data_IF_874072665019
#
_entry.id   IF_874072665019
#
_cell.length_a   1.000
_cell.length_b   1.000
_cell.length_c   1.000
_cell.angle_alpha   90.00
_cell.angle_beta   90.00
_cell.angle_gamma   90.00
#
_symmetry.space_group_name_H-M   'P 1'
#
loop_
_entity.id
_entity.type
_entity.pdbx_description
1 polymer ?
#
# COMPACT_ATOMS: atom_id res chain seq x y z
N UNK A 1 8.84 19.35 -13.13
CA UNK A 1 9.30 18.18 -12.97
C UNK A 1 10.16 17.63 -14.21
N UNK A 2 10.94 18.83 -14.70
CA UNK A 2 12.69 18.36 -15.55
C UNK A 2 13.39 17.20 -14.75
N UNK A 3 13.53 17.34 -13.82
CA UNK A 3 14.60 16.77 -13.17
C UNK A 3 14.20 15.38 -12.47
N UNK A 4 12.68 15.31 -12.52
CA UNK A 4 12.11 13.72 -12.37
C UNK A 4 11.68 13.18 -13.50
N UNK A 5 11.49 13.90 -14.77
CA UNK A 5 11.56 13.31 -15.79
C UNK A 5 13.24 12.97 -16.01
N UNK A 6 13.90 13.33 -15.98
CA UNK A 6 15.86 12.95 -16.43
C UNK A 6 15.54 11.86 -15.09
N UNK A 7 14.84 11.07 -14.21
CA UNK A 7 15.72 10.23 -13.05
C UNK A 7 16.80 10.70 -12.45
N UNK A 8 17.25 12.18 -12.39
CA UNK A 8 18.70 12.44 -11.60
C UNK A 8 18.11 12.51 -10.27
N UNK A 9 18.55 10.99 -9.60
CA UNK A 9 18.52 11.25 -8.05
C UNK A 9 19.19 11.98 -7.20
N UNK A 10 20.68 12.21 -8.07
CA UNK A 10 21.55 12.91 -7.20
C UNK A 10 21.17 14.17 -6.25
N UNK A 11 20.40 15.28 -7.85
CA UNK A 11 20.29 16.20 -7.74
C UNK A 11 19.15 16.61 -7.13
N UNK A 12 17.84 15.57 -7.55
CA UNK A 12 17.02 15.23 -6.04
C UNK A 12 17.54 15.24 -4.68
N UNK A 13 18.17 14.22 -4.86
CA UNK A 13 18.13 14.58 -3.08
C UNK A 13 19.33 15.16 -2.74
N UNK A 14 19.75 16.28 -3.35
CA UNK A 14 20.52 17.33 -3.30
C UNK A 14 20.28 18.30 -1.92
N UNK A 15 21.17 18.46 -1.07
CA UNK A 15 20.19 18.86 0.19
C UNK A 15 19.54 20.49 -0.10
N UNK A 16 20.44 20.99 -1.19
CA UNK A 16 19.31 22.33 -1.21
C UNK A 16 17.59 22.05 -1.85
N UNK A 17 17.90 20.98 -2.45
CA UNK A 17 16.46 20.59 -2.95
C UNK A 17 15.26 20.17 -2.09
N UNK A 18 16.13 19.12 -1.19
CA UNK A 18 15.92 18.68 -0.12
C UNK A 18 15.17 19.94 0.96
N UNK A 19 15.86 21.21 1.21
CA UNK A 19 15.77 22.30 1.92
C UNK A 19 14.38 22.55 1.31
N UNK A 20 14.66 23.09 0.47
CA UNK A 20 13.58 23.48 -0.75
C UNK A 20 12.14 22.98 0.00
N UNK A 21 11.81 21.88 -0.51
CA UNK A 21 10.55 20.67 -0.13
C UNK A 21 10.76 20.76 0.79
N UNK A 22 11.02 20.70 2.07
CA UNK A 22 11.02 20.68 3.44
C UNK A 22 10.28 22.41 4.25
N UNK A 23 10.83 23.41 3.19
CA UNK A 23 10.95 24.57 3.86
C UNK A 23 9.62 25.30 2.72
N UNK A 24 8.93 24.59 1.73
CA UNK A 24 7.74 24.86 1.13
C UNK A 24 6.24 23.82 1.73
N UNK A 25 6.72 22.92 2.08
CA UNK A 25 6.26 21.51 3.04
C UNK A 25 5.34 22.32 4.62
N UNK A 26 6.52 22.67 4.99
CA UNK A 26 6.29 23.58 6.64
C UNK A 26 5.87 24.57 6.54
N UNK A 27 5.92 25.13 5.60
CA UNK A 27 4.78 26.66 5.92
C UNK A 27 3.54 26.94 5.15
N UNK A 28 3.43 25.84 4.04
CA UNK A 28 2.42 26.36 3.71
C UNK A 28 1.53 24.67 3.33
N UNK A 29 2.29 23.68 2.71
CA UNK A 29 2.23 22.33 2.10
C UNK A 29 1.23 21.66 3.33
N UNK A 30 1.87 21.77 4.44
CA UNK A 30 1.00 20.67 5.61
C UNK A 30 0.03 21.05 5.61
N UNK A 31 -0.58 22.49 5.58
CA UNK A 31 -1.82 23.63 6.84
C UNK A 31 -2.76 22.76 5.44
N UNK A 32 -2.35 22.99 4.42
CA UNK A 32 -3.88 23.19 3.05
C UNK A 32 -3.69 21.61 2.76
N UNK A 33 -2.47 20.94 2.89
CA UNK A 33 -3.15 19.34 2.73
C UNK A 33 -3.64 18.53 3.77
N UNK A 34 -3.26 19.21 5.28
CA UNK A 34 -3.75 18.32 5.94
C UNK A 34 -5.57 19.21 6.26
N UNK A 35 -6.00 20.33 6.02
CA UNK A 35 -6.93 20.89 6.25
C UNK A 35 -8.30 20.13 5.15
N UNK A 36 -7.40 19.95 3.90
CA UNK A 36 -8.49 19.25 2.19
C UNK A 36 -8.36 17.70 3.15
N UNK A 37 -7.28 17.12 3.67
CA UNK A 37 -7.51 15.51 4.14
C UNK A 37 -8.47 15.42 5.47
N UNK A 38 -8.74 16.38 6.22
CA UNK A 38 -9.53 16.40 7.35
C UNK A 38 -11.34 16.72 6.75
N UNK A 39 -11.36 17.71 6.09
CA UNK A 39 -12.38 18.08 5.50
C UNK A 39 -12.83 16.76 4.47
N UNK A 40 -12.45 15.86 3.83
CA UNK A 40 -12.23 14.49 3.55
C UNK A 40 -12.67 13.48 4.13
N UNK A 41 -12.06 13.27 5.16
CA UNK A 41 -12.45 12.57 6.19
C UNK A 41 -13.48 12.60 6.73
N UNK A 42 -13.76 13.80 7.60
CA UNK A 42 -15.20 14.46 7.96
C UNK A 42 -16.39 14.40 6.94
N UNK A 43 -16.40 14.67 5.87
CA UNK A 43 -17.52 13.79 4.63
C UNK A 43 -17.56 12.47 4.77
N UNK A 44 -16.41 11.74 4.67
CA UNK A 44 -16.33 10.03 4.55
C UNK A 44 -16.97 9.35 5.71
N UNK A 45 -16.81 10.19 7.07
CA UNK A 45 -17.15 9.80 8.89
C UNK A 45 -18.84 9.95 8.56
N UNK A 46 -19.12 11.06 7.84
CA UNK A 46 -20.34 11.34 7.72
C UNK A 46 -21.39 10.63 6.85
N UNK A 47 -20.96 10.41 5.84
CA UNK A 47 -21.53 9.17 4.86
C UNK A 47 -21.63 7.71 5.57
N UNK A 48 -20.77 7.51 6.19
CA UNK A 48 -20.19 6.17 7.22
C UNK A 48 -21.83 6.02 7.87
N UNK A 49 -21.82 7.17 8.63
CA UNK A 49 -22.85 7.13 9.70
C UNK A 49 -23.76 7.09 8.65
N UNK A 50 -24.29 8.21 8.16
CA UNK A 50 -25.40 8.32 7.35
C UNK A 50 -26.14 6.34 6.75
N UNK A 51 -25.09 5.66 6.00
CA UNK A 51 -25.60 4.33 5.97
C UNK A 51 -25.30 3.33 7.07
N UNK A 52 -25.16 3.69 7.85
CA UNK A 52 -25.02 2.85 8.92
C UNK A 52 -26.64 3.05 9.87
N UNK A 53 -26.93 4.49 9.84
CA UNK A 53 -28.16 4.26 10.67
C UNK A 53 -29.84 4.36 9.29
N UNK A 54 -29.29 4.12 8.42
CA UNK A 54 -30.31 4.16 7.22
C UNK A 54 -30.35 2.58 6.67
N UNK A 55 -31.58 1.95 6.81
CA UNK A 55 -32.15 0.88 6.66
C UNK A 55 -32.03 0.65 5.34
N UNK A 56 -31.57 -0.78 4.53
CA UNK A 56 -31.74 -1.33 3.29
C UNK A 56 -32.96 -1.39 2.62
N UNK A 57 -33.76 -0.97 1.49
CA UNK A 57 -34.69 -0.70 0.70
C UNK A 57 -35.50 -2.18 1.07
N UNK A 58 -34.85 -3.47 0.90
CA UNK A 58 -35.64 -4.42 1.04
C UNK A 58 -35.50 -4.93 2.25
N UNK A 59 -35.70 -4.24 3.09
CA UNK A 59 -36.08 -4.81 4.79
C UNK A 59 -37.00 -4.56 4.85
N UNK A 60 -37.65 -3.91 4.22
CA UNK A 60 -39.63 -3.37 4.23
C UNK A 60 -40.16 -4.04 3.25
N UNK A 61 -40.03 -4.33 2.32
CA UNK A 61 -40.60 -5.24 1.30
C UNK A 61 -39.88 -6.30 0.73
N UNK A 62 -40.67 -7.49 0.27
CA UNK A 62 -39.78 -8.35 -0.93
C UNK A 62 -40.05 -7.83 -2.12
N UNK A 63 -40.73 -6.49 -2.09
CA UNK A 63 -40.71 -6.50 -3.92
C UNK A 63 -40.22 -5.96 -4.39
N UNK A 64 -39.07 -6.36 -5.78
CA UNK A 64 -38.82 -5.67 -6.67
C UNK A 64 -39.14 -5.05 -7.34
N UNK A 65 -40.27 -4.31 -7.56
CA UNK A 65 -40.87 -3.78 -8.76
C UNK A 65 -40.04 -1.86 -8.30
N UNK A 66 -39.46 -1.66 -9.28
CA UNK A 66 -38.86 -0.55 -9.46
C UNK A 66 -39.71 0.42 -10.09
N UNK A 67 -40.83 0.57 -9.58
CA UNK A 67 -41.58 1.97 -9.57
C UNK A 67 -41.17 3.16 -9.05
N UNK A 68 -41.16 4.49 -9.34
CA UNK A 68 -41.19 5.28 -8.56
C UNK A 68 -41.78 5.85 -7.65
N UNK A 69 -42.64 4.97 -7.13
CA UNK A 69 -43.68 5.25 -6.15
C UNK A 69 -43.20 3.82 -4.89
N UNK A 70 -42.05 3.66 -4.82
CA UNK A 70 -41.48 2.35 -3.89
C UNK A 70 -42.18 2.85 -2.44
N UNK A 71 -41.45 4.09 -1.85
CA UNK A 71 -41.41 4.82 -0.93
C UNK A 71 -43.00 5.00 -0.21
N UNK A 72 -43.62 5.67 -1.50
CA UNK A 72 -45.53 5.32 -1.37
C UNK A 72 -46.02 3.85 -0.76
N UNK A 73 -45.88 2.90 -1.95
CA UNK A 73 -46.16 1.62 -1.95
C UNK A 73 -45.68 1.17 -0.22
N UNK A 74 -44.64 1.46 -0.05
CA UNK A 74 -43.95 0.77 1.16
C UNK A 74 -45.17 1.29 2.22
N UNK A 75 -45.23 2.65 2.31
CA UNK A 75 -45.95 3.52 3.18
C UNK A 75 -46.95 3.45 3.45
N UNK A 76 -47.84 2.55 2.37
CA UNK A 76 -49.69 2.33 2.53
C UNK A 76 -49.70 0.29 3.51
N UNK A 77 -48.18 -0.13 3.11
CA UNK A 77 -48.48 -1.52 3.60
C UNK A 77 -48.17 -1.78 4.98
N UNK A 78 -46.85 -0.82 5.38
CA UNK A 78 -46.71 -1.19 6.74
C UNK A 78 -47.08 0.00 7.36
N UNK A 79 -47.99 -0.64 8.87
CA UNK A 79 -48.81 0.38 9.78
C UNK A 79 -47.43 0.74 10.72
N UNK A 80 -46.36 0.44 10.97
CA UNK A 80 -45.75 1.16 11.49
C UNK A 80 -45.12 2.56 11.07
N UNK A 81 -45.04 3.25 11.83
CA UNK A 81 -44.10 4.73 11.71
C UNK A 81 -42.78 4.47 11.43
N UNK A 82 -42.58 4.12 10.37
CA UNK A 82 -41.05 3.89 9.75
C UNK A 82 -40.67 5.66 9.95
N UNK A 83 -40.07 6.09 11.22
CA UNK A 83 -39.60 7.99 11.22
C UNK A 83 -37.65 7.12 10.97
N UNK A 84 -37.64 8.41 10.33
CA UNK A 84 -35.80 8.48 9.98
C UNK A 84 -35.47 8.95 11.50
N UNK A 85 -34.41 8.07 11.75
CA UNK A 85 -33.69 8.69 12.89
C UNK A 85 -32.97 9.79 12.79
N UNK A 86 -32.87 10.75 13.79
CA UNK A 86 -32.18 11.95 13.92
C UNK A 86 -30.93 12.02 13.23
N UNK A 87 -30.00 11.27 13.76
CA UNK A 87 -29.00 11.10 13.51
C UNK A 87 -28.70 10.77 11.66
N UNK A 88 -29.27 9.77 11.17
CA UNK A 88 -29.31 9.85 9.56
C UNK A 88 -30.22 11.20 8.94
N UNK A 89 -30.98 11.84 10.11
CA UNK A 89 -31.36 13.28 9.00
C UNK A 89 -30.33 14.34 9.28
N UNK A 90 -29.52 14.44 10.19
CA UNK A 90 -28.58 15.38 10.33
C UNK A 90 -27.43 15.05 10.03
N UNK A 91 -26.85 13.91 9.34
CA UNK A 91 -25.76 13.28 8.68
C UNK A 91 -26.21 13.61 7.26
N UNK A 92 -27.56 13.35 6.78
CA UNK A 92 -27.62 13.68 5.30
C UNK A 92 -27.44 15.12 4.21
N UNK A 93 -28.15 15.75 5.31
CA UNK A 93 -27.54 17.54 5.39
C UNK A 93 -25.98 17.82 5.59
N UNK A 94 -25.40 17.18 6.27
CA UNK A 94 -23.92 17.67 6.53
C UNK A 94 -22.82 16.55 5.20
N UNK A 95 -23.58 15.83 4.79
CA UNK A 95 -22.80 14.79 3.90
C UNK A 95 -23.03 15.58 2.23
N UNK A 96 -24.49 16.28 2.26
CA UNK A 96 -24.86 17.30 0.83
C UNK A 96 -23.93 18.29 0.94
N UNK A 97 -24.04 18.71 2.00
CA UNK A 97 -23.33 20.45 2.23
C UNK A 97 -21.76 20.09 1.28
N UNK A 98 -21.21 19.29 2.31
CA UNK A 98 -19.60 19.08 2.35
C UNK A 98 -19.53 18.31 0.85
N UNK A 99 -20.13 17.49 0.12
CA UNK A 99 -20.44 16.86 -1.30
C UNK A 99 -20.23 18.25 -2.02
N UNK A 100 -20.99 18.79 -2.05
CA UNK A 100 -21.21 19.97 -2.36
C UNK A 100 -20.21 20.90 -2.77
N UNK A 101 -19.60 21.27 -2.07
CA UNK A 101 -18.24 22.12 -1.44
C UNK A 101 -17.25 21.77 -2.47
N UNK A 102 -17.04 20.62 -2.31
CA UNK A 102 -16.08 19.15 -2.66
C UNK A 102 -15.69 19.17 -4.08
N UNK A 103 -17.41 19.18 -4.60
CA UNK A 103 -17.91 19.23 -5.97
C UNK A 103 -17.53 20.45 -6.63
N UNK A 104 -17.84 21.70 -6.03
CA UNK A 104 -17.70 22.90 -6.76
C UNK A 104 -16.06 22.86 -6.80
N UNK A 105 -14.66 22.62 -5.61
CA UNK A 105 -13.82 22.66 -5.68
C UNK A 105 -13.52 21.95 -6.71
N UNK A 106 -13.90 20.71 -6.70
CA UNK A 106 -13.42 19.67 -8.24
C UNK A 106 -13.60 20.37 -9.90
N UNK A 107 -14.84 20.99 -9.41
CA UNK A 107 -15.19 21.86 -11.17
C UNK A 107 -14.07 23.04 -11.47
N UNK A 108 -13.95 23.58 -10.29
CA UNK A 108 -13.05 24.92 -10.15
C UNK A 108 -11.37 23.98 -10.80
N UNK A 109 -11.27 22.96 -10.79
CA UNK A 109 -9.63 22.47 -10.68
C UNK A 109 -9.90 21.65 -12.58
N UNK A 110 -11.32 21.50 -12.68
CA UNK A 110 -11.19 20.97 -14.03
C UNK A 110 -11.28 22.07 -15.05
N UNK A 111 -12.08 23.30 -14.40
CA UNK A 111 -12.08 24.11 -15.71
C UNK A 111 -10.38 24.87 -15.44
N UNK A 112 -9.88 24.61 -14.78
CA UNK A 112 -8.36 25.35 -14.86
C UNK A 112 -7.12 24.23 -15.72
N UNK A 113 -7.80 22.77 -15.36
CA UNK A 113 -6.87 21.89 -15.70
C UNK A 113 -7.57 21.49 -17.25
N UNK A 114 -8.29 21.31 -17.40
CA UNK A 114 -9.21 21.11 -19.44
C UNK A 114 -8.86 19.43 -19.35
N UNK A 115 -8.65 19.01 -20.21
CA UNK A 115 -8.26 17.60 -20.60
C UNK A 115 -7.50 16.76 -19.84
N UNK A 116 -5.98 17.85 -19.75
CA UNK A 116 -5.45 17.09 -18.55
C UNK A 116 -5.77 16.66 -17.03
N UNK A 117 -7.31 16.89 -17.03
CA UNK A 117 -7.92 16.69 -15.68
C UNK A 117 -8.66 15.22 -15.72
N UNK A 118 -8.86 14.28 -16.82
CA UNK A 118 -9.56 13.29 -16.41
C UNK A 118 -8.36 11.93 -16.08
N UNK A 119 -7.55 11.96 -15.17
CA UNK A 119 -6.95 11.19 -13.94
C UNK A 119 -7.82 10.33 -13.40
N UNK A 120 -7.32 8.96 -13.42
CA UNK A 120 -8.91 8.25 -12.66
C UNK A 120 -8.92 8.29 -11.56
N UNK A 121 -7.99 8.61 -10.66
CA UNK A 121 -8.04 9.25 -9.40
C UNK A 121 -9.24 10.81 -9.22
N UNK A 122 -8.87 11.82 -10.05
CA UNK A 122 -10.40 12.59 -10.30
C UNK A 122 -11.83 12.32 -10.41
N UNK A 123 -11.99 11.20 -11.12
CA UNK A 123 -12.76 10.80 -11.78
C UNK A 123 -13.49 9.70 -10.98
N UNK A 124 -12.82 9.10 -10.01
CA UNK A 124 -13.27 8.68 -9.04
C UNK A 124 -14.07 9.37 -7.89
N UNK A 125 -12.79 10.68 -7.42
CA UNK A 125 -13.66 11.43 -6.46
C UNK A 125 -15.25 12.43 -7.68
N UNK A 126 -14.89 12.57 -8.37
CA UNK A 126 -16.18 12.98 -8.65
C UNK A 126 -17.39 11.97 -8.77
N UNK A 127 -17.14 10.77 -9.27
CA UNK A 127 -18.45 9.94 -9.12
C UNK A 127 -18.68 9.29 -7.71
N UNK A 128 -18.13 9.56 -6.94
CA UNK A 128 -17.81 9.13 -5.37
C UNK A 128 -18.72 10.58 -4.87
N UNK A 129 -18.40 12.05 -5.73
CA UNK A 129 -19.52 12.92 -4.44
C UNK A 129 -20.88 13.09 -5.62
N UNK A 130 -20.63 12.87 -6.47
CA UNK A 130 -21.83 12.84 -7.51
C UNK A 130 -22.46 11.46 -6.57
N UNK A 131 -22.33 10.45 -6.27
CA UNK A 131 -23.29 9.18 -5.82
C UNK A 131 -23.55 9.46 -4.68
N UNK A 132 -22.70 10.15 -3.77
CA UNK A 132 -23.22 10.56 -2.28
C UNK A 132 -24.20 11.42 -2.26
N UNK A 133 -24.16 12.38 -3.32
CA UNK A 133 -25.00 13.68 -3.12
C UNK A 133 -26.56 12.90 -3.95
N UNK A 134 -26.23 12.08 -4.94
CA UNK A 134 -27.47 11.50 -5.61
C UNK A 134 -28.66 10.45 -4.25
N UNK A 135 -27.08 9.46 -3.49
CA UNK A 135 -28.23 8.89 -2.66
C UNK A 135 -28.73 9.55 -1.34
N UNK A 136 -28.24 10.96 -1.26
CA UNK A 136 -28.73 11.50 0.26
C UNK A 136 -30.10 12.49 -0.56
N UNK A 137 -30.29 13.00 -1.52
CA UNK A 137 -31.03 13.54 -2.16
C UNK A 137 -32.54 12.83 -2.05
N UNK A 138 -33.38 13.79 -1.96
CA UNK A 138 -34.78 13.21 -1.83
C UNK A 138 -35.42 13.91 -3.25
N UNK A 139 -36.46 12.26 -3.56
CA UNK A 139 -36.87 12.52 -4.88
C UNK A 139 -38.33 13.07 -4.96
N UNK A 140 -38.80 12.22 -3.73
CA UNK A 140 -40.18 12.49 -3.63
C UNK A 140 -40.57 12.78 -1.94
N UNK A 141 -41.87 13.30 -1.58
CA UNK A 141 -42.37 13.75 -0.31
C UNK A 141 -42.27 12.64 0.52
N UNK A 142 -42.70 11.35 0.13
CA UNK A 142 -42.52 10.72 1.02
C UNK A 142 -40.98 10.03 1.22
N UNK A 143 -39.87 10.17 0.68
CA UNK A 143 -38.28 10.22 0.90
C UNK A 143 -37.93 11.10 2.14
N UNK A 144 -38.41 12.25 1.51
CA UNK A 144 -38.39 13.54 2.86
C UNK A 144 -38.93 13.26 4.17
N UNK A 145 -40.14 12.70 4.61
CA UNK A 145 -40.67 12.13 5.66
C UNK A 145 -40.00 10.72 6.33
N UNK A 146 -40.56 10.09 5.60
CA UNK A 146 -39.69 8.50 5.96
C UNK A 146 -38.39 8.24 6.10
N UNK A 147 -37.49 8.61 5.01
CA UNK A 147 -36.13 8.76 4.91
C UNK A 147 -35.73 7.28 4.16
N UNK A 148 -36.88 6.68 3.70
CA UNK A 148 -36.56 5.17 2.72
C UNK A 148 -36.29 5.58 1.46
N UNK A 149 -35.19 4.93 0.67
CA UNK A 149 -34.54 5.24 -0.11
C UNK A 149 -34.92 3.94 -1.35
N UNK A 150 -34.81 4.67 -2.39
CA UNK A 150 -34.93 3.51 -3.44
C UNK A 150 -33.89 2.59 -3.89
N UNK A 151 -34.17 1.63 -4.48
CA UNK A 151 -33.47 0.41 -5.04
C UNK A 151 -32.52 1.09 -6.02
N UNK A 152 -32.40 1.83 -6.65
CA UNK A 152 -31.07 2.79 -7.56
C UNK A 152 -30.51 3.27 -6.65
N UNK A 153 -31.15 4.05 -5.74
CA UNK A 153 -30.14 4.81 -4.60
C UNK A 153 -29.09 4.12 -3.93
N UNK A 154 -30.25 3.32 -3.44
CA UNK A 154 -28.80 2.22 -2.60
C UNK A 154 -27.79 1.31 -3.14
N UNK A 155 -28.13 1.43 -4.91
CA UNK A 155 -26.96 0.36 -5.66
C UNK A 155 -26.17 1.34 -5.70
N UNK A 156 -26.60 2.76 -6.35
CA UNK A 156 -24.94 3.72 -6.39
C UNK A 156 -24.91 4.57 -4.95
N UNK A 157 -25.53 4.00 -4.29
CA UNK A 157 -24.37 4.58 -2.98
C UNK A 157 -23.38 3.52 -2.08
N UNK A 158 -24.05 2.28 -2.78
CA UNK A 158 -22.59 1.17 -2.50
C UNK A 158 -21.43 1.48 -3.44
N UNK A 159 -21.52 1.69 -4.52
CA UNK A 159 -20.71 2.16 -5.39
C UNK A 159 -19.97 3.35 -5.05
N UNK A 160 -20.65 4.18 -4.27
CA UNK A 160 -19.88 5.23 -4.28
C UNK A 160 -19.33 5.37 -3.17
N UNK A 161 -19.71 4.82 -1.73
CA UNK A 161 -19.16 4.59 -0.76
C UNK A 161 -17.93 3.63 -0.83
N UNK A 162 -18.03 2.68 -1.47
CA UNK A 162 -16.96 1.89 -1.81
C UNK A 162 -15.60 2.79 -2.18
N UNK A 163 -16.09 3.42 -3.73
CA UNK A 163 -15.06 4.66 -3.96
C UNK A 163 -14.64 5.53 -3.26
N UNK A 164 -15.54 6.14 -2.01
CA UNK A 164 -15.33 7.24 -1.07
C UNK A 164 -14.10 6.57 -0.43
N UNK A 165 -14.47 4.81 0.22
CA UNK A 165 -13.22 4.63 0.79
C UNK A 165 -11.51 4.21 0.28
N UNK A 166 -11.82 3.96 -1.17
CA UNK A 166 -10.57 3.89 -2.36
C UNK A 166 -9.91 5.17 -2.93
N UNK A 167 -10.68 6.15 -2.62
CA UNK A 167 -10.17 7.55 -2.80
C UNK A 167 -9.33 8.07 -1.41
N UNK A 168 -9.60 7.49 -0.35
CA UNK A 168 -9.19 7.67 1.08
C UNK A 168 -7.76 7.03 0.78
N UNK A 169 -7.54 5.89 0.05
CA UNK A 169 -6.62 5.25 0.04
C UNK A 169 -5.60 6.00 -0.59
N UNK A 170 -5.72 6.96 -1.66
CA UNK A 170 -5.07 7.68 -2.55
C UNK A 170 -4.72 8.95 -1.95
N UNK A 171 -5.47 9.88 -0.66
CA UNK A 171 -4.64 10.71 -0.17
C UNK A 171 -4.02 9.99 0.73
N UNK A 172 -4.10 8.83 0.65
CA UNK A 172 -2.79 8.47 1.84
C UNK A 172 -1.47 8.04 0.92
N UNK A 173 -1.72 7.83 -0.31
CA UNK A 173 -0.55 7.63 -1.16
C UNK A 173 0.95 9.36 -0.79
N UNK A 174 0.31 10.49 -0.82
CA UNK A 174 1.12 11.00 -0.98
C UNK A 174 1.44 11.23 0.70
N UNK A 175 1.14 10.82 1.51
CA UNK A 175 2.15 10.45 2.56
C UNK A 175 3.46 9.28 2.88
N UNK A 176 4.54 10.43 3.20
CA UNK A 176 6.44 10.04 3.38
C UNK A 176 6.14 8.37 3.49
N UNK A 177 5.59 8.43 4.67
CA UNK A 177 5.56 6.88 5.23
C UNK A 177 4.75 5.84 4.47
N UNK A 178 3.38 6.21 4.68
CA UNK A 178 2.71 5.03 4.41
C UNK A 178 2.27 5.15 2.76
N UNK A 179 2.85 6.19 1.91
CA UNK A 179 2.59 6.47 0.37
C UNK A 179 3.34 5.20 -0.47
N UNK A 180 4.64 5.24 -0.17
CA UNK A 180 5.33 3.88 -0.78
C UNK A 180 4.80 2.81 -0.99
N UNK A 181 4.12 2.30 -0.07
CA UNK A 181 3.37 0.85 0.35
C UNK A 181 1.73 0.89 -0.96
N UNK A 182 1.01 1.96 -1.05
CA UNK A 182 0.36 2.40 -1.91
C UNK A 182 0.36 2.43 -3.02
N UNK A 183 1.70 2.91 -3.38
CA UNK A 183 2.40 3.00 -4.96
C UNK A 183 2.96 1.55 -5.14
N UNK A 184 3.21 0.85 -4.13
CA UNK A 184 3.90 -0.11 -4.61
C UNK A 184 2.40 -1.38 -4.97
N UNK A 185 1.41 -1.38 -4.65
CA UNK A 185 0.62 -1.82 -4.28
C UNK A 185 -0.40 -1.33 -5.68
N UNK A 186 -0.56 0.11 -6.08
CA UNK A 186 -1.06 0.05 -7.18
C UNK A 186 -0.35 -0.27 -8.29
N UNK A 187 1.25 0.10 -8.47
CA UNK A 187 1.71 -0.67 -9.81
C UNK A 187 1.29 -2.46 -9.77
N UNK A 188 1.80 -3.34 -8.14
CA UNK A 188 1.68 -4.77 -8.33
C UNK A 188 0.37 -4.87 -8.96
N UNK A 189 -0.73 -4.16 -8.94
CA UNK A 189 -1.96 -4.35 -9.13
C UNK A 189 -2.55 -4.06 -11.08
N UNK A 190 -1.99 -3.30 -11.26
CA UNK A 190 -1.89 -2.57 -12.93
C UNK A 190 -0.73 -4.04 -13.55
N UNK A 191 0.32 -4.40 -13.22
CA UNK A 191 0.56 -5.54 -13.49
C UNK A 191 0.19 -6.63 -13.51
N UNK A 192 -0.67 -6.94 -12.01
CA UNK A 192 -1.21 -8.11 -12.08
C UNK A 192 -2.66 -8.04 -13.43
N UNK A 193 -3.17 -6.63 -13.54
CA UNK A 193 -4.12 -6.68 -14.81
C UNK A 193 -3.80 -6.42 -15.97
N UNK A 194 -2.01 -6.42 -16.18
CA UNK A 194 -1.52 -6.49 -17.46
C UNK A 194 -1.52 -7.93 -17.81
N UNK A 195 -1.57 -8.68 -16.93
CA UNK A 195 -1.17 -10.40 -17.58
C UNK A 195 -2.97 -10.86 -17.22
N UNK A 196 -3.50 -10.49 -16.46
CA UNK A 196 -4.75 -11.16 -16.15
C UNK A 196 -5.23 -12.13 -17.45
N UNK A 197 -5.45 -11.04 -18.54
CA UNK A 197 -5.87 -11.78 -19.59
C UNK A 197 -5.67 -12.94 -20.38
N UNK A 198 -4.56 -13.33 -20.09
CA UNK A 198 -3.86 -14.58 -19.71
C UNK A 198 -4.55 -15.75 -19.31
N UNK A 199 -4.68 -15.47 -18.34
CA UNK A 199 -5.22 -16.38 -17.09
C UNK A 199 -6.67 -16.59 -17.67
N UNK A 200 -7.58 -15.22 -17.41
CA UNK A 200 -8.65 -15.34 -18.17
C UNK A 200 -9.30 -16.41 -19.29
N UNK A 201 -8.15 -16.92 -20.35
CA UNK A 201 -8.09 -17.67 -21.46
C UNK A 201 -8.71 -18.86 -20.33
N UNK A 202 -7.97 -19.27 -18.91
CA UNK A 202 -7.77 -20.60 -18.77
C UNK A 202 -9.36 -20.86 -17.84
N UNK A 203 -9.52 -19.53 -17.23
CA UNK A 203 -11.06 -19.56 -16.16
C UNK A 203 -12.05 -19.81 -17.08
N UNK A 204 -12.28 -18.98 -18.26
CA UNK A 204 -13.12 -19.73 -19.14
C UNK A 204 -13.28 -20.82 -19.81
N UNK A 205 -11.97 -21.46 -19.88
CA UNK A 205 -12.54 -22.83 -20.38
C UNK A 205 -12.63 -23.92 -19.35
N UNK A 206 -12.23 -23.85 -18.07
CA UNK A 206 -12.21 -24.59 -16.59
C UNK A 206 -13.81 -24.14 -16.42
N UNK A 207 -14.37 -22.81 -16.65
CA UNK A 207 -15.88 -22.53 -15.82
C UNK A 207 -16.71 -23.25 -16.77
N UNK A 208 -16.41 -23.44 -18.37
CA UNK A 208 -17.35 -23.99 -19.53
C UNK A 208 -17.09 -25.47 -19.62
N UNK A 209 -16.69 -26.27 -18.80
CA UNK A 209 -16.22 -27.62 -18.82
C UNK A 209 -16.40 -28.13 -17.60
N UNK A 210 -16.88 -26.89 -16.45
CA UNK A 210 -17.47 -27.46 -15.51
C UNK A 210 -19.03 -27.13 -15.04
N UNK A 211 -19.45 -26.27 -15.91
CA UNK A 211 -20.89 -25.59 -16.39
C UNK A 211 -21.34 -26.82 -16.75
N UNK A 212 -20.80 -27.57 -17.64
CA UNK A 212 -21.06 -28.32 -18.46
C UNK A 212 -21.71 -29.77 -17.71
N UNK A 213 -20.38 -30.10 -16.31
CA UNK A 213 -20.14 -31.38 -16.00
C UNK A 213 -21.22 -31.41 -14.63
N UNK A 214 -21.37 -29.95 -14.51
CA UNK A 214 -21.99 -29.23 -12.73
C UNK A 214 -23.65 -28.80 -12.66
N UNK A 215 -23.96 -28.61 -14.37
CA UNK A 215 -25.20 -27.83 -14.37
C UNK A 215 -26.28 -27.98 -13.54
N UNK A 216 -26.56 -29.09 -12.77
CA UNK A 216 -27.38 -29.53 -11.74
C UNK A 216 -27.43 -28.82 -10.07
N UNK A 217 -25.81 -28.15 -10.01
CA UNK A 217 -25.24 -27.30 -8.29
C UNK A 217 -26.03 -25.86 -8.84
N UNK A 218 -26.51 -25.18 -7.83
CA UNK A 218 -26.59 -23.59 -7.92
C UNK A 218 -25.19 -22.78 -8.72
N UNK A 219 -24.49 -23.49 -7.46
CA UNK A 219 -23.57 -22.96 -8.41
C UNK A 219 -22.68 -22.55 -9.65
N UNK A 220 -22.79 -23.39 -10.80
CA UNK A 220 -22.65 -24.43 -12.09
C UNK A 220 -23.50 -24.00 -12.73
N UNK A 221 -25.10 -23.29 -12.32
CA UNK A 221 -26.38 -23.39 -13.05
C UNK A 221 -26.22 -22.51 -14.33
N UNK A 222 -25.49 -21.66 -13.68
CA UNK A 222 -25.08 -20.31 -15.47
C UNK A 222 -24.33 -20.13 -15.35
N UNK A 223 -23.76 -19.50 -16.74
CA UNK A 223 -21.79 -19.28 -17.27
C UNK A 223 -21.32 -18.59 -16.12
N UNK A 224 -22.20 -17.19 -16.10
CA UNK A 224 -22.04 -16.36 -14.78
C UNK A 224 -21.30 -16.67 -13.41
N UNK A 225 -22.18 -17.50 -12.81
CA UNK A 225 -22.06 -18.31 -11.84
C UNK A 225 -21.40 -18.91 -11.42
N UNK A 226 -21.12 -19.84 -12.78
CA UNK A 226 -19.73 -20.62 -13.61
C UNK A 226 -18.52 -20.20 -13.14
N UNK A 227 -18.24 -19.19 -13.87
CA UNK A 227 -16.96 -18.23 -14.23
C UNK A 227 -16.44 -17.64 -12.27
N UNK A 228 -17.26 -17.25 -11.98
CA UNK A 228 -17.32 -16.54 -10.34
C UNK A 228 -17.04 -18.09 -9.88
N UNK A 229 -17.64 -18.85 -9.70
CA UNK A 229 -17.13 -19.34 -8.89
C UNK A 229 -16.00 -20.41 -9.37
N UNK A 230 -15.74 -20.76 -10.55
CA UNK A 230 -14.02 -21.00 -10.97
C UNK A 230 -13.25 -20.03 -10.69
N UNK A 231 -13.51 -18.46 -10.50
CA UNK A 231 -12.52 -17.52 -10.47
C UNK A 231 -12.39 -17.46 -8.53
N UNK A 232 -13.44 -18.28 -7.74
CA UNK A 232 -13.17 -18.14 -6.31
C UNK A 232 -12.60 -19.44 -6.39
N UNK A 233 -12.44 -20.66 -6.71
CA UNK A 233 -11.47 -21.82 -7.03
C UNK A 233 -10.06 -21.72 -7.30
N UNK A 234 -9.79 -20.61 -8.55
CA UNK A 234 -8.54 -20.20 -8.80
C UNK A 234 -7.59 -19.82 -7.58
N UNK A 235 -8.15 -18.56 -6.66
CA UNK A 235 -7.83 -17.74 -5.73
C UNK A 235 -7.38 -19.50 -4.45
N UNK A 236 -8.30 -20.21 -4.25
CA UNK A 236 -7.57 -21.42 -3.45
C UNK A 236 -8.80 -22.10 -2.16
N UNK A 237 -9.92 -21.17 -2.76
CA UNK A 237 -11.39 -21.78 -2.05
C UNK A 237 -12.14 -22.95 -2.61
N UNK A 238 -11.01 -23.78 -1.99
CA UNK A 238 -12.11 -25.48 -2.93
C UNK A 238 -12.91 -25.55 -1.57
N UNK A 239 -14.36 -25.96 -1.94
CA UNK A 239 -15.14 -26.30 -1.39
C UNK A 239 -15.82 -27.71 -2.15
N UNK A 240 -14.60 -28.35 -1.52
CA UNK A 240 -14.63 -30.07 -2.37
C UNK A 240 -15.84 -30.61 -1.54
N UNK A 241 -16.18 -30.56 -0.21
CA UNK A 241 -16.79 -31.66 0.65
C UNK A 241 -18.07 -31.59 -0.22
N UNK A 242 -18.71 -29.60 -0.40
CA UNK A 242 -20.22 -30.22 -1.22
C UNK A 242 -20.02 -29.87 -2.35
N UNK A 243 -19.03 -29.48 -3.28
CA UNK A 243 -19.47 -29.92 -4.84
C UNK A 243 -19.14 -31.73 -4.73
N UNK A 244 -18.12 -32.40 -4.19
CA UNK A 244 -17.98 -33.34 -4.54
C UNK A 244 -18.23 -34.83 -3.91
N UNK A 245 -18.68 -34.53 -2.26
CA UNK A 245 -18.83 -35.80 -1.11
C UNK A 245 -20.05 -35.67 -0.83
N UNK A 246 -21.15 -34.37 -1.86
CA UNK A 246 -22.37 -34.59 -1.15
C UNK A 246 -23.27 -35.52 -1.41
N UNK A 247 -22.54 -36.49 -2.27
CA UNK A 247 -23.41 -38.38 -2.20
C UNK A 247 -23.77 -39.07 -0.66
N UNK A 248 -22.64 -38.31 0.44
CA UNK A 248 -22.65 -38.77 1.53
C UNK A 248 -23.30 -38.65 2.89
N UNK A 249 -23.75 -37.50 2.80
CA UNK A 249 -25.00 -37.11 3.72
C UNK A 249 -26.33 -36.92 3.07
N UNK A 250 -26.68 -38.58 3.11
CA UNK A 250 -28.05 -38.49 2.77
C UNK A 250 -29.02 -38.13 4.43
N UNK A 251 -29.43 -37.45 4.59
CA UNK A 251 -30.20 -36.52 5.37
C UNK A 251 -31.63 -37.45 5.09
N UNK A 252 -32.00 -38.53 5.50
CA UNK A 252 -33.64 -39.14 5.14
C UNK A 252 -34.54 -38.00 4.96
N UNK A 253 -34.76 -36.76 5.78
CA UNK A 253 -35.17 -36.00 5.65
C UNK A 253 -35.51 -34.88 3.60
N UNK A 254 -34.13 -34.98 3.40
CA UNK A 254 -33.55 -34.23 2.27
C UNK A 254 -34.87 -34.57 1.05
N UNK A 255 -35.53 -33.72 0.09
CA UNK A 255 -36.17 -33.67 -0.86
C UNK A 255 -35.78 -34.34 -2.00
N UNK A 256 -36.18 -35.17 -3.11
CA UNK A 256 -35.66 -35.82 -4.04
C UNK A 256 -34.66 -34.49 -5.14
N UNK A 257 -35.53 -33.35 -4.73
CA UNK A 257 -34.78 -32.21 -5.91
C UNK A 257 -33.50 -31.71 -4.70
N UNK A 258 -33.64 -31.37 -3.73
CA UNK A 258 -32.36 -31.24 -3.31
C UNK A 258 -31.01 -32.55 -3.47
N UNK A 259 -31.22 -33.48 -3.46
CA UNK A 259 -30.47 -34.88 -3.84
C UNK A 259 -29.89 -34.81 -5.32
N UNK A 260 -30.90 -34.01 -6.22
CA UNK A 260 -30.36 -33.74 -7.55
C UNK A 260 -29.69 -32.87 -7.51
N UNK A 261 -29.95 -31.73 -7.04
CA UNK A 261 -28.57 -30.28 -7.00
C UNK A 261 -27.95 -30.80 -6.38
N UNK A 262 -27.58 -31.68 -5.25
CA UNK A 262 -26.03 -32.52 -5.23
C UNK A 262 -25.40 -33.25 -5.63
N UNK A 263 -26.02 -34.13 -6.27
CA UNK A 263 -25.26 -35.29 -6.82
C UNK A 263 -24.69 -35.08 -8.13
N UNK A 264 -23.46 -35.51 -8.13
CA UNK A 264 -22.35 -35.83 -9.72
C UNK A 264 -22.28 -36.85 -10.41
N UNK A 265 -22.80 -36.72 -11.46
CA UNK A 265 -23.45 -37.32 -12.20
C UNK A 265 -22.27 -38.00 -13.31
N UNK A 266 -21.34 -37.15 -13.15
CA UNK A 266 -20.19 -37.90 -14.10
C UNK A 266 -19.08 -37.66 -13.17
N UNK A 267 -19.00 -38.68 -12.02
CA UNK A 267 -17.47 -38.40 -11.10
C UNK A 267 -16.06 -38.80 -11.58
N UNK A 268 -16.16 -39.73 -12.37
CA UNK A 268 -14.58 -40.05 -13.16
C UNK A 268 -14.09 -38.48 -13.94
N UNK A 269 -15.25 -38.15 -14.90
CA UNK A 269 -14.54 -36.99 -15.26
C UNK A 269 -14.58 -35.74 -14.80
N UNK A 270 -14.89 -35.54 -13.77
CA UNK A 270 -14.97 -34.39 -12.76
C UNK A 270 -13.93 -34.13 -11.83
N UNK A 271 -13.65 -35.45 -11.39
CA UNK A 271 -12.66 -35.74 -10.75
C UNK A 271 -10.91 -35.05 -10.94
N UNK A 272 -11.07 -35.81 -12.37
CA UNK A 272 -9.95 -35.97 -13.44
C UNK A 272 -9.52 -34.19 -13.89
N UNK A 273 -10.56 -33.66 -14.40
CA UNK A 273 -10.84 -31.77 -14.50
C UNK A 273 -10.03 -31.39 -13.35
N UNK A 274 -10.64 -31.84 -11.75
CA UNK A 274 -10.56 -31.31 -10.87
C UNK A 274 -9.36 -31.29 -10.52
N UNK A 275 -8.72 -32.36 -11.11
CA UNK A 275 -7.32 -32.84 -10.14
C UNK A 275 -6.38 -31.69 -11.67
N UNK A 276 -6.28 -31.74 -12.93
CA UNK A 276 -6.26 -30.84 -13.82
C UNK A 276 -6.04 -29.63 -13.31
N UNK A 277 -7.08 -29.22 -12.88
CA UNK A 277 -7.19 -27.41 -12.75
C UNK A 277 -6.40 -27.50 -11.57
N UNK A 278 -6.46 -27.89 -9.96
CA UNK A 278 -5.64 -27.64 -9.42
C UNK A 278 -4.22 -27.62 -9.40
N UNK A 279 -3.52 -28.54 -10.33
CA UNK A 279 -2.23 -28.40 -11.07
C UNK A 279 -1.96 -27.36 -11.40
N UNK A 280 -2.90 -27.28 -12.32
CA UNK A 280 -2.81 -26.07 -13.48
C UNK A 280 -3.34 -24.34 -12.47
N UNK A 281 -4.37 -24.20 -12.35
CA UNK A 281 -4.93 -22.84 -11.68
C UNK A 281 -4.13 -22.53 -10.29
N UNK A 282 -4.65 -23.82 -9.15
CA UNK A 282 -4.16 -23.21 -7.79
C UNK A 282 -2.79 -23.56 -7.66
N UNK A 283 -1.82 -24.23 -8.22
CA UNK A 283 -0.38 -24.15 -8.22
C UNK A 283 0.26 -23.27 -8.88
N UNK A 284 0.06 -23.83 -10.46
CA UNK A 284 1.15 -23.02 -11.42
C UNK A 284 0.79 -21.51 -11.58
N UNK A 285 -0.59 -21.75 -11.35
CA UNK A 285 -0.68 -19.80 -12.01
C UNK A 285 -0.99 -19.24 -10.25
N UNK A 286 -1.06 -19.92 -9.38
CA UNK A 286 -0.92 -19.08 -7.99
C UNK A 286 0.28 -18.41 -7.99
N UNK A 287 1.41 -19.74 -7.96
CA UNK A 287 2.90 -19.66 -7.82
C UNK A 287 3.87 -18.66 -8.78
N UNK A 288 3.06 -18.90 -10.24
CA UNK A 288 3.67 -17.43 -11.09
C UNK A 288 3.19 -16.38 -10.74
N UNK A 289 1.98 -15.86 -10.00
CA UNK A 289 1.40 -14.72 -9.66
C UNK A 289 2.17 -14.37 -8.61
N UNK A 290 2.64 -14.96 -7.97
CA UNK A 290 3.27 -14.94 -6.41
C UNK A 290 4.44 -14.21 -6.71
N UNK A 291 4.94 -14.81 -7.96
CA UNK A 291 6.35 -15.20 -8.34
C UNK A 291 6.78 -13.57 -8.89
N UNK A 292 5.64 -13.02 -9.79
CA UNK A 292 5.70 -11.72 -10.34
C UNK A 292 5.41 -10.50 -9.62
N UNK A 293 4.85 -11.27 -8.75
CA UNK A 293 4.05 -9.71 -7.48
C UNK A 293 5.54 -9.56 -7.03
N UNK A 294 6.77 -10.54 -6.32
CA UNK A 294 7.72 -10.47 -5.63
C UNK A 294 8.86 -9.51 -6.48
N UNK A 295 8.74 -10.10 -7.84
CA UNK A 295 9.70 -9.09 -8.48
C UNK A 295 9.57 -8.12 -9.08
N UNK A 296 8.42 -7.41 -9.14
CA UNK A 296 7.69 -6.25 -9.38
C UNK A 296 7.97 -5.28 -8.01
N UNK A 297 8.13 -5.61 -6.55
CA UNK A 297 8.40 -5.61 -4.96
C UNK A 297 9.61 -4.88 -4.97
N UNK A 298 10.72 -5.62 -5.31
CA UNK A 298 11.95 -5.83 -5.35
C UNK A 298 12.17 -4.46 -6.78
N UNK A 299 11.72 -4.52 -7.96
CA UNK A 299 11.98 -3.27 -8.95
C UNK A 299 11.65 -1.67 -8.28
N UNK A 300 10.24 -2.28 -7.35
CA UNK A 300 9.89 -0.58 -7.06
C UNK A 300 10.54 -0.17 -5.51
N UNK A 301 10.88 -1.35 -4.76
CA UNK A 301 11.99 -1.14 -3.80
C UNK A 301 13.39 -0.40 -4.23
N UNK A 302 13.73 -0.65 -5.38
CA UNK A 302 15.25 0.01 -5.25
C UNK A 302 14.85 1.36 -5.98
N UNK A 303 13.82 1.74 -6.55
CA UNK A 303 13.77 3.00 -7.00
C UNK A 303 12.76 4.00 -5.77
N UNK A 304 12.54 3.09 -4.49
CA UNK A 304 11.93 3.75 -3.79
C UNK A 304 12.43 4.99 -3.57
N UNK A 305 13.45 5.19 -3.34
CA UNK A 305 13.80 6.08 -2.98
C UNK A 305 13.85 7.98 -3.41
N UNK A 306 13.75 7.65 -4.97
CA UNK A 306 13.63 8.70 -5.90
C UNK A 306 11.61 8.41 -5.87
N UNK A 307 11.18 8.04 -5.92
CA UNK A 307 9.93 7.50 -6.22
C UNK A 307 8.85 8.67 -4.83
N UNK A 308 9.65 8.29 -3.78
CA UNK A 308 9.46 9.15 -2.79
C UNK A 308 10.01 10.34 -2.66
N UNK A 309 10.67 10.94 -3.01
CA UNK A 309 11.18 12.15 -3.48
C UNK A 309 10.16 12.77 -4.48
N UNK A 310 9.88 12.38 -5.83
CA UNK A 310 8.68 12.53 -6.61
C UNK A 310 7.66 13.12 -6.18
N UNK A 311 7.06 11.98 -5.21
CA UNK A 311 5.45 12.03 -4.68
C UNK A 311 6.08 13.59 -3.42
N UNK A 312 7.02 13.77 -2.90
CA UNK A 312 7.04 14.98 -2.14
C UNK A 312 6.71 16.16 -3.33
N UNK A 313 7.90 16.01 -4.13
CA UNK A 313 7.52 17.38 -5.71
C UNK A 313 6.65 17.55 -5.60
N UNK A 314 5.70 16.40 -5.99
CA UNK A 314 4.30 16.57 -7.19
C UNK A 314 3.42 16.95 -5.82
N UNK A 315 3.35 16.58 -4.73
CA UNK A 315 2.74 17.13 -3.35
C UNK A 315 3.06 18.53 -3.65
N UNK A 316 4.19 19.19 -3.23
CA UNK A 316 4.38 20.26 -3.13
C UNK A 316 3.80 21.24 -4.27
N UNK A 317 4.31 20.39 -5.69
CA UNK A 317 3.59 21.35 -6.83
C UNK A 317 1.76 21.31 -7.00
N UNK A 318 1.06 19.83 -6.47
CA UNK A 318 0.05 19.98 -6.52
C UNK A 318 -0.57 21.06 -5.23
N UNK A 319 0.02 21.67 -3.86
CA UNK A 319 -0.38 22.54 -3.50
C UNK A 319 -0.62 23.77 -4.21
N UNK A 320 0.77 24.09 -4.82
CA UNK A 320 1.36 25.42 -5.10
C UNK A 320 0.48 26.18 -6.27
N UNK A 321 -0.65 24.69 -7.04
CA UNK A 321 -1.41 25.08 -8.38
C UNK A 321 -2.54 25.65 -7.65
N UNK A 322 -2.81 24.84 -6.09
CA UNK A 322 -4.24 25.21 -5.49
C UNK A 322 -4.50 26.77 -4.82
N UNK A 323 -3.36 26.98 -4.06
CA UNK A 323 -2.94 28.31 -3.50
C UNK A 323 -3.29 29.39 -4.39
N UNK A 324 -3.61 30.36 -4.28
CA UNK A 324 -4.17 31.55 -5.04
C UNK A 324 -2.56 32.65 -5.39
N UNK A 325 -2.38 32.69 -6.39
CA UNK A 325 -1.23 34.11 -7.06
C UNK A 325 -0.78 34.90 -6.03
N UNK A 326 -1.24 35.81 -4.82
CA UNK A 326 -1.60 36.41 -4.05
C UNK A 326 -0.54 35.97 -2.96
N UNK A 327 -1.08 35.04 -2.34
CA UNK A 327 -0.79 34.09 -1.15
C UNK A 327 0.74 33.42 -1.68
N UNK A 328 0.84 33.11 -3.10
CA UNK A 328 2.04 32.39 -3.34
C UNK A 328 3.25 33.31 -3.56
N UNK A 329 2.92 34.76 -4.05
CA UNK A 329 3.82 36.01 -4.28
C UNK A 329 4.73 36.14 -2.82
N UNK A 330 3.58 36.01 -2.05
CA UNK A 330 4.08 36.68 -0.30
C UNK A 330 4.64 35.30 0.11
N UNK A 331 5.01 34.38 -0.33
CA UNK A 331 5.74 33.16 0.36
C UNK A 331 6.66 32.75 -0.39
N UNK A 332 7.31 33.21 -1.36
CA UNK A 332 8.19 33.22 -2.17
C UNK A 332 10.29 33.67 -1.31
N UNK A 333 10.52 32.85 -1.15
CA UNK A 333 12.12 33.00 -0.13
C UNK A 333 13.17 33.04 -1.38
N UNK A 334 13.83 33.94 -1.62
CA UNK A 334 15.55 33.55 -2.28
C UNK A 334 16.52 33.07 -1.74
N UNK A 335 16.72 33.38 -0.14
CA UNK A 335 17.80 33.17 0.55
C UNK A 335 17.16 32.52 2.20
N UNK A 336 17.65 31.59 2.53
CA UNK A 336 17.40 31.31 3.99
C UNK A 336 18.45 30.77 4.74
N UNK A 337 19.08 31.51 5.72
CA UNK A 337 20.25 30.92 6.73
C UNK A 337 19.43 30.58 7.42
N UNK A 338 20.49 28.68 7.38
CA UNK A 338 20.35 27.99 8.68
C UNK A 338 21.35 28.32 9.50
N UNK A 339 21.51 27.90 11.06
CA UNK A 339 22.41 28.15 12.05
C UNK A 339 22.23 26.44 12.57
N UNK A 340 23.48 25.59 12.98
CA UNK A 340 23.24 24.61 13.30
C UNK A 340 22.87 24.73 15.02
N UNK A 341 22.65 25.34 15.49
CA UNK A 341 22.26 25.83 17.38
C UNK A 341 20.96 26.24 17.56
N UNK A 342 19.84 26.09 16.30
CA UNK A 342 18.52 27.22 16.62
C UNK A 342 18.12 26.44 17.39
N UNK A 343 17.75 26.31 19.01
CA UNK A 343 16.63 25.64 19.68
C UNK A 343 15.28 25.64 18.94
N UNK A 344 14.65 25.32 18.42
CA UNK A 344 13.26 25.58 18.14
C UNK A 344 12.43 23.90 19.23
N UNK A 345 11.80 24.43 20.60
CA UNK A 345 10.60 24.00 21.23
C UNK A 345 9.68 24.13 20.67
N UNK A 346 8.76 22.78 19.76
CA UNK A 346 7.77 22.71 19.44
C UNK A 346 7.33 20.96 19.92
N UNK A 347 6.53 20.84 19.72
CA UNK A 347 6.03 19.18 20.01
C UNK A 347 6.17 18.23 19.82
N UNK A 348 7.02 17.65 20.17
CA UNK A 348 7.29 15.98 19.85
C UNK A 348 6.91 15.21 19.21
N UNK A 349 5.39 14.92 19.24
CA UNK A 349 4.45 14.03 18.81
C UNK A 349 3.75 13.83 17.43
N UNK A 350 3.54 15.08 17.19
CA UNK A 350 3.48 15.19 15.80
C UNK A 350 4.38 15.10 14.82
N UNK A 351 6.00 15.60 15.36
CA UNK A 351 7.08 15.59 14.33
C UNK A 351 7.11 13.99 14.31
N UNK A 352 7.53 13.03 15.22
CA UNK A 352 7.02 11.60 15.09
C UNK A 352 7.17 11.17 13.76
N UNK A 353 5.27 11.39 13.72
CA UNK A 353 4.53 10.92 12.88
C UNK A 353 4.43 11.42 11.47
N UNK A 354 5.01 12.62 11.59
CA UNK A 354 5.07 13.71 10.22
C UNK A 354 6.37 14.33 9.58
N UNK A 355 6.87 14.10 10.64
CA UNK A 355 8.27 14.83 10.26
C UNK A 355 9.28 14.00 9.51
N UNK A 356 9.56 13.94 8.11
CA UNK A 356 10.74 13.79 7.11
C UNK A 356 11.83 13.69 8.30
N UNK A 357 13.05 12.92 8.50
CA UNK A 357 14.21 13.29 8.39
C UNK A 357 15.08 14.74 8.31
N UNK A 358 14.63 15.10 9.57
CA UNK A 358 15.78 16.48 9.16
C UNK A 358 17.17 16.40 8.98
N UNK A 359 17.17 17.68 7.69
CA UNK A 359 17.92 17.41 7.11
C UNK A 359 19.23 17.26 8.07
N UNK A 360 20.01 17.08 8.21
CA UNK A 360 21.01 16.60 9.12
C UNK A 360 22.14 17.92 8.76
N UNK A 361 22.36 18.74 9.65
CA UNK A 361 23.64 19.52 9.71
C UNK A 361 24.82 19.11 8.66
N UNK A 362 25.34 17.63 9.69
CA UNK A 362 25.94 17.00 8.74
C UNK A 362 26.21 16.63 7.55
N UNK A 363 24.60 16.45 7.17
CA UNK A 363 24.63 16.17 5.28
C UNK A 363 24.62 17.08 4.59
N UNK A 364 24.57 18.46 4.87
CA UNK A 364 24.70 19.53 4.44
C UNK A 364 25.97 20.02 4.25
N UNK A 365 27.06 19.59 5.35
CA UNK A 365 28.88 20.17 5.21
C UNK A 365 29.08 19.02 4.51
N UNK A 366 28.56 17.94 4.11
CA UNK A 366 29.07 16.95 3.33
C UNK A 366 28.68 17.31 2.24
N UNK A 367 27.70 17.74 1.42
CA UNK A 367 27.33 18.28 0.25
C UNK A 367 27.60 19.73 -0.32
N UNK A 368 28.53 19.96 1.57
CA UNK A 368 29.21 21.59 0.40
C UNK A 368 30.97 21.40 0.01
N UNK A 369 31.23 20.23 0.86
CA UNK A 369 32.52 19.87 0.36
C UNK A 369 32.77 18.74 0.52
N UNK A 370 32.83 17.93 -1.32
CA UNK A 370 32.67 17.09 -1.78
C UNK A 370 34.12 16.06 -1.44
N UNK A 371 35.05 17.30 -1.11
CA UNK A 371 36.59 16.42 -0.93
C UNK A 371 36.95 15.61 0.65
N UNK A 372 35.88 16.41 1.42
CA UNK A 372 36.00 15.78 2.42
C UNK A 372 35.13 14.58 2.86
N UNK A 373 33.95 14.12 1.58
CA UNK A 373 33.83 13.29 1.96
C UNK A 373 34.24 11.94 1.36
N UNK A 374 35.01 12.20 0.09
CA UNK A 374 36.12 11.26 -0.28
C UNK A 374 37.73 11.19 0.68
N UNK A 375 37.59 11.96 1.31
CA UNK A 375 38.56 12.03 2.24
C UNK A 375 38.04 11.12 3.42
N UNK A 376 36.60 10.91 4.17
CA UNK A 376 36.14 10.41 5.22
C UNK A 376 36.12 8.51 4.62
N UNK A 377 35.88 8.43 3.12
CA UNK A 377 35.97 7.63 2.61
C UNK A 377 36.99 6.49 2.72
N UNK A 378 38.00 7.59 2.19
CA UNK A 378 39.19 7.21 2.04
C UNK A 378 39.85 6.67 4.01
N UNK A 379 39.85 7.54 4.96
CA UNK A 379 40.17 7.39 6.02
C UNK A 379 39.24 5.65 6.67
N UNK A 380 37.46 5.65 5.99
CA UNK A 380 37.02 4.50 6.40
C UNK A 380 37.85 3.32 6.12
N UNK A 381 38.15 3.47 4.59
CA UNK A 381 38.34 2.50 3.68
C UNK A 381 39.81 1.99 4.53
N UNK A 382 40.81 3.39 5.23
CA UNK A 382 41.86 2.67 5.73
C UNK A 382 41.79 1.68 7.19
N UNK A 383 40.73 2.10 7.32
CA UNK A 383 40.43 1.48 9.08
C UNK A 383 40.08 0.03 8.74
N UNK A 384 38.91 -0.32 7.92
CA UNK A 384 38.84 -1.43 7.78
C UNK A 384 39.91 -2.45 7.39
N UNK A 385 41.22 -1.56 6.37
CA UNK A 385 42.10 -2.47 5.85
C UNK A 385 42.98 -2.84 6.72
N UNK A 386 43.52 -1.81 8.17
CA UNK A 386 43.69 -2.04 9.39
C UNK A 386 43.56 -3.40 9.99
N UNK A 387 42.27 -3.29 10.29
CA UNK A 387 41.26 -4.84 11.02
C UNK A 387 41.54 -5.80 10.07
N UNK A 388 41.63 -5.86 8.68
CA UNK A 388 41.76 -6.59 7.55
C UNK A 388 43.37 -7.40 8.26
N UNK A 389 44.16 -6.45 8.46
CA UNK A 389 45.45 -6.81 8.86
C UNK A 389 45.88 -7.42 10.39
N UNK A 390 45.35 -6.60 10.87
CA UNK A 390 45.24 -7.37 12.66
C UNK A 390 44.41 -8.69 12.51
N UNK A 391 43.47 -9.17 11.38
CA UNK A 391 42.76 -10.43 11.47
C UNK A 391 43.73 -11.20 10.70
N UNK A 392 45.13 -10.81 10.60
CA UNK A 392 45.50 -11.56 9.41
C UNK A 392 46.58 -11.43 10.05
N UNK A 393 47.64 -11.04 11.06
CA UNK A 393 48.37 -10.85 11.64
C UNK A 393 47.84 -12.04 12.93
N UNK A 394 46.72 -12.06 13.50
CA UNK A 394 46.28 -13.07 14.39
C UNK A 394 46.66 -14.78 13.44
N UNK A 395 46.08 -14.36 12.81
CA UNK A 395 46.14 -15.76 11.77
C UNK A 395 47.24 -16.48 11.46
N UNK A 396 48.89 -15.50 11.50
CA UNK A 396 49.85 -15.89 10.80
C UNK A 396 50.39 -16.15 12.30
N UNK A 397 50.34 -15.04 13.81
CA UNK A 397 50.78 -15.98 15.24
C UNK A 397 50.32 -17.20 15.13
N UNK A 398 48.88 -17.24 14.65
CA UNK A 398 48.27 -18.72 14.87
C UNK A 398 49.24 -19.88 14.59
N UNK A 399 49.54 -19.22 13.04
CA UNK A 399 50.43 -20.78 12.32
C UNK A 399 51.60 -20.64 12.65
N UNK A 400 52.14 -19.46 12.88
CA UNK A 400 53.70 -19.57 13.05
C UNK A 400 53.87 -20.09 14.75
N UNK A 401 52.86 -20.05 16.21
CA UNK A 401 53.19 -20.76 16.95
C UNK A 401 52.52 -22.53 16.72
N UNK A 402 51.81 -23.10 15.29
CA UNK A 402 51.71 -24.50 14.88
C UNK A 402 52.88 -24.63 14.31
N UNK A 403 53.38 -23.98 13.14
CA UNK A 403 54.70 -24.64 13.17
C UNK A 403 55.90 -24.77 14.29
N UNK A 404 55.74 -23.74 15.08
CA UNK A 404 57.07 -24.19 16.56
C UNK A 404 56.70 -25.34 17.15
N UNK A 405 55.66 -25.83 17.53
CA UNK A 405 55.03 -26.79 18.03
C UNK A 405 55.15 -28.05 17.22
N UNK A 406 55.37 -27.96 16.17
CA UNK A 406 55.40 -29.18 14.66
C UNK A 406 56.99 -29.42 14.64
N UNK A 407 57.56 -28.30 14.30
CA UNK A 407 59.11 -28.69 15.08
C UNK A 407 59.88 -28.55 16.12
N UNK A 408 58.92 -28.75 17.22
CA UNK A 408 59.43 -29.38 18.16
C UNK A 408 58.95 -31.00 18.53
N UNK A 409 58.14 -31.38 18.10
CA UNK A 409 57.37 -32.51 18.02
C UNK A 409 58.44 -32.98 16.95
N UNK A 410 58.95 -32.88 16.17
CA UNK A 410 59.79 -33.23 15.34
C UNK A 410 61.44 -33.62 15.59
N UNK A 411 62.16 -32.57 16.31
CA UNK A 411 62.83 -32.55 17.11
C UNK A 411 62.81 -33.71 18.12
N UNK A 412 61.60 -33.98 18.94
CA UNK A 412 61.14 -35.22 19.68
C UNK A 412 61.39 -36.29 19.15
N UNK A 413 60.85 -36.96 17.85
CA UNK A 413 60.87 -37.84 17.38
C UNK A 413 62.23 -38.49 16.54
N UNK A 414 63.06 -37.32 16.15
CA UNK A 414 64.41 -37.62 16.00
C UNK A 414 65.34 -37.88 16.90
N UNK A 415 65.26 -37.85 18.22
CA UNK A 415 65.60 -38.06 19.15
C UNK A 415 66.99 -37.35 19.76
N UNK A 416 67.05 -36.03 18.79
CA UNK A 416 68.05 -34.87 19.74
C UNK A 416 67.78 -33.67 20.64
N UNK A 417 68.21 -34.01 21.71
CA UNK A 417 68.79 -33.35 22.72
C UNK A 417 68.70 -31.96 22.56
N UNK A 418 67.08 -31.81 22.95
CA UNK A 418 66.83 -29.80 22.88
C UNK A 418 66.94 -29.12 24.32
N UNK A 419 67.31 -28.45 24.44
CA UNK A 419 67.18 -27.48 26.05
C UNK A 419 66.08 -26.48 25.77
N UNK A 420 65.16 -26.85 26.94
CA UNK A 420 64.00 -25.60 26.56
C UNK A 420 64.33 -24.30 26.77
N UNK A 421 65.88 -23.81 26.90
CA UNK A 421 66.06 -22.48 27.47
C UNK A 421 66.63 -21.76 26.76
N UNK A 422 66.45 -22.21 25.51
CA UNK A 422 66.63 -21.22 23.95
C UNK A 422 65.37 -20.40 23.41
N UNK A 423 64.25 -20.92 24.09
CA UNK A 423 63.27 -19.42 23.23
C UNK A 423 62.80 -18.84 24.27
N UNK A 424 63.34 -19.01 25.58
CA UNK A 424 63.03 -17.86 27.00
C UNK A 424 63.91 -16.40 27.08
N UNK A 425 65.00 -17.14 26.17
CA UNK A 425 66.01 -15.81 26.02
C UNK A 425 65.55 -14.59 25.05
N UNK A 426 64.98 -14.70 24.45
CA UNK A 426 64.81 -13.37 23.60
C UNK A 426 63.15 -13.17 23.23
N UNK A 427 62.28 -13.04 24.41
CA UNK A 427 61.48 -12.29 24.99
C UNK A 427 61.97 -11.18 25.76
N UNK A 428 63.17 -10.92 26.42
CA UNK A 428 63.70 -9.83 26.98
C UNK A 428 64.02 -8.54 26.41
N UNK A 429 64.33 -9.16 25.29
CA UNK A 429 65.44 -8.11 24.66
C UNK A 429 64.91 -7.22 23.99
N UNK A 430 63.20 -7.18 23.50
CA UNK A 430 62.52 -6.46 22.71
C UNK A 430 61.45 -5.34 23.83
N UNK A 431 61.48 -5.36 24.88
CA UNK A 431 60.82 -4.41 25.97
C UNK A 431 61.55 -3.29 26.20
N UNK A 432 62.89 -3.00 25.77
CA UNK A 432 63.50 -1.92 25.92
C UNK A 432 63.76 -0.41 25.21
N UNK A 433 63.21 -0.61 23.92
CA UNK A 433 63.19 0.44 23.33
C UNK A 433 62.29 1.10 22.36
N UNK A 434 61.55 1.72 23.30
CA UNK A 434 60.11 2.41 22.94
C UNK A 434 59.36 3.47 24.25
N UNK A 435 60.36 3.84 25.34
CA UNK A 435 59.97 4.68 25.92
C UNK A 435 60.69 6.01 26.03
N UNK A 436 60.84 7.40 25.50
CA UNK A 436 61.21 8.59 25.30
C UNK A 436 60.80 9.41 24.59
N UNK A 437 59.88 10.66 24.75
CA UNK A 437 59.59 12.06 23.61
C UNK A 437 57.83 11.20 23.38
N UNK A 438 57.27 11.87 24.45
CA UNK A 438 56.64 13.12 24.25
C UNK A 438 55.88 13.82 25.37
N UNK A 439 57.25 14.84 25.70
CA UNK A 439 56.58 16.04 26.79
C UNK A 439 57.19 16.89 25.91
N UNK A 440 56.42 18.14 25.31
CA UNK A 440 56.00 19.19 24.97
C UNK A 440 55.16 20.07 23.93
#
# INVERSE_FOLDING_TARGET
MIMVEHNQTALLAHPLVTSLLQFKWANFGRYVYYTNLAIYCLYLTFLTVYIMYTTAPYMYTNVTNVTADFCENVSHHESNEVTQPLIAFVSKYIVMVLALVNLVREVLQLRSAKWSYFSPENVMELIAYLGSILLVMDFSKCQEYKGIRTSWQWQLGAVAVFLAWMNLLLFIRKFPRFGIYIVMFTDILLTFLTFLPVFFLFVVAFSLAFFMLMQNMYAFRRPEFSLLKTSMMMIGEFDFDSVFYGMGTYDPSDSEEEVHKKTLYYSGVSYALFVVFLVLMAILVTNLLVGLAVDDIKAVQEQAVLKRLAMQVELALDVEKIVPQFIRRRFVVKCRTIRPNENRHHSSIFRCLMSESELSSEAIVKALNPELDEMEQLQENQEKMIEQIDMLKKKMKGTTHRLEKMLVSLCKAQRVDYAEDDVAGDKKKFKHVGTSTNEL
#
